data_IF_157320892390
#
_entry.id   IF_157320892390
#
_cell.length_a   1.000
_cell.length_b   1.000
_cell.length_c   1.000
_cell.angle_alpha   90.00
_cell.angle_beta   90.00
_cell.angle_gamma   90.00
#
_symmetry.space_group_name_H-M   'P 1'
#
loop_
_entity.id
_entity.type
_entity.pdbx_description
1 polymer ?
#
# COMPACT_ATOMS: atom_id res chain seq x y z
N UNK A 1 -5.36 -25.60 -6.78
CA UNK A 1 -5.08 -24.71 -6.64
C UNK A 1 -3.20 -24.46 -7.18
N UNK A 2 -2.51 -24.96 -7.57
CA UNK A 2 -1.67 -24.90 -8.00
C UNK A 2 -1.46 -24.41 -9.21
N UNK A 3 -2.61 -25.19 -10.34
CA UNK A 3 -2.57 -24.70 -11.39
C UNK A 3 -3.09 -23.07 -11.79
N UNK A 4 -3.84 -22.80 -10.25
CA UNK A 4 -4.24 -21.45 -10.63
C UNK A 4 -2.94 -20.22 -10.05
N UNK A 5 -2.24 -21.19 -9.21
CA UNK A 5 -0.88 -20.20 -8.83
C UNK A 5 -0.19 -20.16 -10.03
N UNK A 6 0.15 -21.04 -10.68
CA UNK A 6 1.04 -21.18 -11.68
C UNK A 6 0.34 -20.12 -12.78
N UNK A 7 -0.64 -20.58 -13.51
CA UNK A 7 -1.35 -19.43 -14.39
C UNK A 7 -1.77 -18.19 -13.83
N UNK A 8 -1.74 -17.61 -12.63
CA UNK A 8 -1.42 -16.08 -12.56
C UNK A 8 -0.16 -16.14 -12.27
N UNK A 9 0.88 -16.65 -12.20
CA UNK A 9 2.33 -15.99 -12.37
C UNK A 9 2.81 -15.97 -13.71
N UNK A 10 2.43 -17.04 -14.62
CA UNK A 10 2.77 -16.86 -16.21
C UNK A 10 2.04 -15.52 -16.94
N UNK A 11 0.50 -15.34 -16.28
CA UNK A 11 0.07 -14.39 -16.93
C UNK A 11 0.40 -12.97 -16.10
N UNK A 12 1.41 -13.17 -15.18
CA UNK A 12 2.00 -11.63 -14.76
C UNK A 12 1.37 -10.85 -13.49
N UNK A 13 0.02 -11.44 -13.11
CA UNK A 13 -0.88 -11.34 -11.86
C UNK A 13 -0.24 -11.87 -10.58
N UNK A 14 0.66 -12.48 -10.11
CA UNK A 14 1.06 -12.90 -9.21
C UNK A 14 2.46 -12.69 -9.08
N UNK A 15 3.16 -12.05 -8.31
CA UNK A 15 4.96 -12.00 -8.13
C UNK A 15 4.99 -13.31 -7.81
N UNK A 16 6.07 -14.42 -8.42
CA UNK A 16 6.47 -15.52 -8.69
C UNK A 16 7.76 -15.20 -7.13
N UNK A 17 8.54 -14.45 -6.55
CA UNK A 17 9.44 -14.14 -5.48
C UNK A 17 8.76 -14.32 -4.37
N UNK A 18 7.70 -14.35 -4.14
CA UNK A 18 6.72 -14.56 -3.15
C UNK A 18 6.55 -15.91 -2.52
N UNK A 19 6.66 -16.93 -3.64
CA UNK A 19 6.27 -17.70 -3.17
C UNK A 19 7.47 -19.18 -3.71
N UNK A 20 8.57 -18.44 -3.68
CA UNK A 20 10.18 -18.81 -3.57
C UNK A 20 10.35 -19.17 -2.20
N UNK A 21 9.79 -18.63 -1.01
CA UNK A 21 10.19 -18.29 0.05
C UNK A 21 9.21 -19.34 0.79
N UNK A 22 8.46 -20.45 0.53
CA UNK A 22 8.13 -21.87 1.09
C UNK A 22 7.69 -22.73 -0.06
N UNK A 23 7.61 -24.02 0.52
CA UNK A 23 7.09 -25.00 0.04
C UNK A 23 5.72 -24.97 -0.63
N UNK A 24 5.26 -25.41 -1.21
CA UNK A 24 3.99 -25.29 -2.73
C UNK A 24 2.98 -25.98 -1.40
N UNK A 25 3.71 -26.82 -0.85
CA UNK A 25 2.60 -27.92 0.12
C UNK A 25 2.28 -27.04 1.06
N UNK A 26 3.25 -26.14 1.86
CA UNK A 26 2.86 -24.98 2.89
C UNK A 26 1.67 -24.31 2.30
N UNK A 27 2.21 -23.60 1.07
CA UNK A 27 1.33 -22.63 0.70
C UNK A 27 -0.50 -23.23 0.55
N UNK A 28 -0.23 -24.35 0.08
CA UNK A 28 -1.70 -25.46 0.24
C UNK A 28 -2.47 -25.39 1.05
N UNK A 29 -1.61 -25.89 2.08
CA UNK A 29 -2.14 -26.33 3.46
C UNK A 29 -2.70 -24.50 4.19
N UNK A 30 -2.00 -23.41 3.64
CA UNK A 30 -2.34 -22.20 4.27
C UNK A 30 -4.00 -21.77 3.50
N UNK A 31 -3.95 -22.19 2.39
CA UNK A 31 -5.14 -21.44 1.70
C UNK A 31 -6.38 -22.68 2.12
N UNK A 32 -5.79 -23.83 2.02
CA UNK A 32 -7.50 -24.80 2.96
C UNK A 32 -6.95 -24.14 4.07
N UNK A 33 -6.75 -23.82 5.07
CA UNK A 33 -6.83 -22.96 6.35
C UNK A 33 -7.51 -22.23 6.48
N UNK A 34 -7.19 -21.12 5.56
CA UNK A 34 -8.48 -20.07 4.88
C UNK A 34 -9.80 -20.10 4.22
N UNK A 35 -9.84 -21.35 3.73
CA UNK A 35 -11.10 -21.45 3.34
C UNK A 35 -11.87 -22.39 4.00
N UNK A 36 -11.33 -23.02 4.72
CA UNK A 36 -11.75 -24.04 6.27
C UNK A 36 -12.94 -23.18 7.13
N UNK A 37 -12.72 -21.95 7.29
CA UNK A 37 -12.95 -21.04 8.03
C UNK A 37 -14.42 -20.74 7.23
N UNK A 38 -14.42 -20.61 5.81
CA UNK A 38 -16.03 -20.74 5.14
C UNK A 38 -16.48 -19.19 5.35
N UNK A 39 -15.59 -18.34 5.37
CA UNK A 39 -15.69 -16.78 5.31
C UNK A 39 -17.23 -15.85 4.86
N UNK A 40 -17.40 -15.13 5.55
CA UNK A 40 -18.88 -14.73 4.92
C UNK A 40 -18.77 -12.86 5.31
N UNK A 41 -18.65 -12.03 4.18
CA UNK A 41 -19.10 -11.09 4.32
C UNK A 41 -20.28 -10.71 4.98
N UNK A 42 -19.91 -9.48 6.56
CA UNK A 42 -20.82 -9.70 7.54
C UNK A 42 -22.30 -8.53 6.88
N UNK A 43 -21.77 -7.74 5.55
CA UNK A 43 -22.73 -7.11 4.84
C UNK A 43 -22.56 -6.73 3.68
N UNK A 44 -23.30 -6.37 2.73
CA UNK A 44 -23.62 -6.17 1.52
C UNK A 44 -22.32 -5.19 1.27
N UNK A 45 -22.20 -4.00 2.00
CA UNK A 45 -21.21 -3.34 1.82
C UNK A 45 -19.92 -3.70 1.55
N UNK A 46 -19.40 -4.51 2.46
CA UNK A 46 -18.20 -4.97 2.99
C UNK A 46 -17.44 -6.16 1.77
N UNK A 47 -18.46 -6.86 1.32
CA UNK A 47 -18.57 -7.48 -0.30
C UNK A 47 -17.81 -6.68 -1.29
N UNK A 48 -19.12 -5.50 -1.50
CA UNK A 48 -18.86 -4.71 -2.54
C UNK A 48 -17.71 -4.22 -2.78
N UNK A 49 -17.37 -3.25 -1.55
CA UNK A 49 -15.83 -2.83 -1.28
C UNK A 49 -14.63 -3.65 -1.67
N UNK A 50 -14.78 -5.08 -1.13
CA UNK A 50 -13.89 -6.18 -1.13
C UNK A 50 -13.57 -6.51 -2.93
N UNK A 51 -14.66 -6.67 -3.56
CA UNK A 51 -14.62 -6.98 -4.99
C UNK A 51 -14.14 -5.55 -5.93
N UNK A 52 -14.67 -4.46 -5.21
CA UNK A 52 -14.60 -3.30 -6.18
C UNK A 52 -13.24 -2.97 -6.31
N UNK A 53 -12.46 -2.99 -5.21
CA UNK A 53 -11.50 -2.26 -4.45
C UNK A 53 -10.04 -3.43 -4.61
N UNK A 54 -10.23 -4.03 -4.01
CA UNK A 54 -9.14 -4.82 -3.28
C UNK A 54 -8.93 -6.23 -4.32
N UNK A 55 -9.80 -7.32 -4.83
CA UNK A 55 -9.84 -8.47 -5.31
C UNK A 55 -8.77 -8.44 -6.58
N UNK A 56 -8.19 -9.18 -7.17
CA UNK A 56 -7.09 -9.24 -8.27
C UNK A 56 -8.08 -8.95 -9.47
N UNK A 57 -8.17 -8.47 -10.07
CA UNK A 57 -9.17 -8.98 -11.45
C UNK A 57 -8.23 -9.08 -12.70
N UNK A 58 -9.01 -9.75 -13.81
CA UNK A 58 -7.92 -9.35 -15.01
C UNK A 58 -7.85 -8.43 -15.51
N UNK A 59 -6.47 -7.75 -16.55
CA UNK A 59 -6.22 -6.64 -16.73
C UNK A 59 -7.49 -5.82 -17.59
N UNK A 60 -8.16 -6.45 -18.37
CA UNK A 60 -9.33 -5.95 -18.73
C UNK A 60 -11.05 -5.70 -17.97
N UNK A 61 -10.08 -5.87 -16.85
CA UNK A 61 -11.52 -5.68 -15.30
C UNK A 61 -12.64 -6.20 -15.37
N UNK A 62 -12.81 -7.48 -16.58
CA UNK A 62 -14.10 -8.05 -16.01
C UNK A 62 -14.06 -9.39 -15.69
N UNK A 63 -13.32 -9.51 -15.03
CA UNK A 63 -13.37 -10.83 -13.96
C UNK A 63 -12.46 -10.87 -12.82
N UNK A 64 -13.16 -11.42 -12.16
CA UNK A 64 -12.05 -11.34 -10.39
C UNK A 64 -11.58 -12.94 -10.75
N UNK A 65 -10.33 -12.68 -10.09
CA UNK A 65 -9.30 -13.82 -10.24
C UNK A 65 -9.00 -14.51 -9.05
N UNK A 66 -9.76 -13.31 -7.56
CA UNK A 66 -9.36 -13.65 -6.18
C UNK A 66 -10.66 -13.51 -5.49
N UNK A 67 -11.24 -14.87 -4.86
CA UNK A 67 -11.56 -14.36 -3.19
C UNK A 67 -11.09 -13.71 -2.36
N UNK A 68 -11.78 -13.67 -0.98
CA UNK A 68 -11.32 -12.70 0.40
C UNK A 68 -10.18 -13.69 0.61
N UNK A 69 -10.66 -15.04 0.97
CA UNK A 69 -9.72 -15.61 1.51
C UNK A 69 -8.45 -15.73 0.50
N UNK A 70 -8.06 -15.77 -0.81
CA UNK A 70 -7.14 -15.82 -1.42
C UNK A 70 -6.27 -14.43 -1.47
N UNK A 71 -7.12 -13.37 -1.09
CA UNK A 71 -6.76 -11.83 -0.69
C UNK A 71 -5.39 -12.25 0.48
N UNK A 72 -6.31 -12.80 1.43
CA UNK A 72 -6.10 -13.08 2.89
C UNK A 72 -4.20 -13.78 2.72
N UNK A 73 -4.25 -14.88 2.63
CA UNK A 73 -3.47 -15.71 2.01
C UNK A 73 -1.78 -15.16 1.57
N UNK A 74 -2.55 -14.47 0.82
CA UNK A 74 -0.93 -13.11 -0.28
C UNK A 74 -0.48 -12.28 0.75
N UNK A 75 -1.70 -11.54 1.00
CA UNK A 75 -1.29 -10.48 2.62
C UNK A 75 -0.21 -11.57 3.78
N UNK A 76 -0.69 -12.59 4.00
CA UNK A 76 0.23 -13.61 5.02
C UNK A 76 1.17 -13.99 4.65
N UNK A 77 1.55 -14.45 3.24
CA UNK A 77 3.17 -15.07 2.56
C UNK A 77 3.81 -14.16 2.54
N UNK A 78 3.30 -12.56 2.04
CA UNK A 78 4.50 -11.38 1.79
C UNK A 78 4.59 -11.14 3.58
N UNK A 79 3.89 -10.73 4.37
CA UNK A 79 3.75 -10.49 5.79
C UNK A 79 5.41 -10.95 6.62
N UNK A 80 4.76 -12.56 6.79
CA UNK A 80 5.59 -13.21 7.00
C UNK A 80 7.11 -13.76 6.50
N UNK A 81 7.59 -13.31 5.35
CA UNK A 81 8.64 -13.46 4.99
C UNK A 81 9.95 -14.88 4.75
N UNK A 82 9.07 -15.81 4.21
CA UNK A 82 8.78 -17.36 5.41
C UNK A 82 8.80 -17.79 6.15
N UNK A 83 8.33 -17.01 7.53
CA UNK A 83 8.20 -17.63 8.51
C UNK A 83 6.52 -18.03 8.47
N UNK A 84 6.16 -20.00 8.44
CA UNK A 84 5.34 -20.60 8.03
C UNK A 84 4.62 -20.26 9.09
N UNK A 85 4.71 -20.44 10.32
CA UNK A 85 4.01 -19.91 11.78
C UNK A 85 3.36 -18.70 11.57
N UNK A 86 3.79 -17.90 11.49
CA UNK A 86 3.50 -16.02 11.17
C UNK A 86 2.34 -15.90 10.28
N UNK A 87 3.02 -16.70 8.89
CA UNK A 87 1.76 -16.99 8.04
C UNK A 87 0.75 -17.43 8.14
N UNK A 88 -0.07 -18.61 9.35
CA UNK A 88 -0.66 -19.09 9.61
C UNK A 88 -1.46 -18.19 10.95
N UNK A 89 -0.20 -17.52 11.99
CA UNK A 89 -1.30 -16.57 12.44
C UNK A 89 -1.94 -15.18 11.85
N UNK A 90 -1.59 -14.87 11.08
CA UNK A 90 -1.63 -13.64 10.21
C UNK A 90 -3.02 -14.03 9.45
N UNK A 91 -2.96 -15.23 8.81
CA UNK A 91 -4.73 -15.44 8.00
C UNK A 91 -5.66 -15.60 9.20
N UNK A 92 -5.57 -16.24 10.37
CA UNK A 92 -6.41 -15.98 11.69
C UNK A 92 -6.54 -14.96 11.92
N UNK A 93 -5.79 -14.40 11.97
CA UNK A 93 -6.09 -12.82 12.83
C UNK A 93 -6.92 -11.95 11.73
N UNK A 94 -6.83 -11.93 10.62
CA UNK A 94 -6.98 -11.20 9.83
C UNK A 94 -8.58 -11.70 9.34
N UNK A 95 -8.80 -13.66 8.82
CA UNK A 95 -10.25 -13.82 8.93
C UNK A 95 -11.36 -13.62 10.24
N UNK A 96 -10.15 -13.40 11.56
CA UNK A 96 -11.36 -13.57 12.73
C UNK A 96 -11.64 -11.70 12.98
N UNK A 97 -10.85 -10.84 11.99
CA UNK A 97 -11.31 -9.49 12.18
C UNK A 97 -10.50 -9.01 13.19
N UNK A 98 -9.88 -9.67 13.98
CA UNK A 98 -8.98 -8.93 14.87
C UNK A 98 -7.69 -7.86 14.05
N UNK A 99 -7.25 -8.34 13.01
CA UNK A 99 -5.75 -8.06 12.33
C UNK A 99 -6.61 -7.35 11.16
N UNK A 100 -6.89 -5.85 10.81
CA UNK A 100 -6.74 -5.90 9.07
C UNK A 100 -5.59 -4.73 8.95
N UNK A 101 -4.87 -5.45 7.96
CA UNK A 101 -4.23 -4.71 7.35
C UNK A 101 -4.14 -2.84 6.51
N UNK A 102 -3.46 -2.32 6.23
CA UNK A 102 -3.66 -1.00 5.49
C UNK A 102 -3.92 -1.02 4.07
N UNK A 103 -4.75 -0.54 4.11
CA UNK A 103 -5.50 -0.79 2.80
C UNK A 103 -4.54 -0.97 1.30
N UNK A 104 -3.42 -0.28 0.97
CA UNK A 104 -2.14 -1.11 0.58
C UNK A 104 -1.65 -1.63 0.24
N UNK A 105 -1.63 -2.34 1.68
CA UNK A 105 -1.04 -3.81 1.72
C UNK A 105 -2.01 -4.80 1.28
N UNK A 106 -2.87 -4.60 1.85
CA UNK A 106 -4.29 -5.78 1.57
C UNK A 106 -4.71 -5.22 -0.06
N UNK A 107 -4.35 -4.06 -0.37
CA UNK A 107 -4.52 -4.08 -2.04
C UNK A 107 -3.78 -4.94 -2.97
N UNK A 108 -2.21 -4.73 -2.48
CA UNK A 108 -1.01 -4.63 -3.38
C UNK A 108 0.08 -5.87 -3.28
N UNK A 109 -0.26 -6.89 -1.83
CA UNK A 109 0.51 -7.61 -1.63
C UNK A 109 0.98 -8.82 -2.54
N UNK A 110 1.63 -9.24 -2.88
CA UNK A 110 1.75 -10.35 -3.85
C UNK A 110 1.16 -9.94 -5.39
N UNK A 111 1.06 -9.23 -5.75
CA UNK A 111 0.03 -8.69 -6.83
C UNK A 111 1.55 -8.09 -8.09
N UNK A 112 1.75 -8.88 -9.00
CA UNK A 112 2.84 -7.97 -9.79
C UNK A 112 3.07 -6.67 -10.48
N UNK A 113 1.59 -6.35 -10.75
CA UNK A 113 1.45 -5.20 -11.25
C UNK A 113 0.58 -4.45 -10.01
N UNK A 114 1.64 -3.54 -9.47
CA UNK A 114 1.23 -2.90 -8.29
C UNK A 114 1.53 -1.70 -7.84
N UNK A 115 0.75 -0.57 -6.93
CA UNK A 115 1.54 -0.14 -5.93
C UNK A 115 2.57 -0.09 -5.20
N UNK A 116 2.60 1.08 -4.09
CA UNK A 116 3.62 0.69 -2.72
C UNK A 116 2.40 -0.02 -1.70
N UNK A 117 3.13 -0.54 -0.89
CA UNK A 117 2.49 -1.01 0.21
C UNK A 117 2.20 -0.09 1.42
N UNK A 118 2.56 1.01 1.49
CA UNK A 118 2.38 2.46 2.38
C UNK A 118 1.35 3.08 1.80
N UNK A 119 0.78 4.08 3.04
CA UNK A 119 -0.43 4.76 2.44
C UNK A 119 0.32 5.91 2.45
N UNK A 120 1.24 6.25 3.60
CA UNK A 120 1.20 8.09 4.25
C UNK A 120 3.26 8.51 3.80
N UNK A 121 3.25 9.20 3.26
CA UNK A 121 4.57 9.43 3.43
C UNK A 121 4.64 10.75 3.86
N UNK A 122 5.70 11.15 5.23
CA UNK A 122 5.91 12.15 5.56
C UNK A 122 7.28 13.10 5.17
N UNK A 123 7.43 14.17 5.13
CA UNK A 123 8.60 15.22 4.25
C UNK A 123 8.67 16.37 5.31
N UNK A 124 9.90 16.27 5.62
CA UNK A 124 10.23 17.31 6.19
C UNK A 124 10.88 18.39 5.47
N UNK A 125 10.32 19.73 5.12
CA UNK A 125 11.36 21.00 4.40
C UNK A 125 11.84 21.98 5.48
N UNK A 126 13.70 21.97 5.36
CA UNK A 126 14.23 22.41 5.29
C UNK A 126 14.12 24.12 5.02
N UNK A 127 14.33 25.81 5.47
CA UNK A 127 14.25 26.74 4.98
C UNK A 127 14.88 27.48 4.23
N UNK A 128 15.16 26.80 3.23
CA UNK A 128 16.06 27.12 1.90
C UNK A 128 15.26 26.49 0.55
N UNK A 129 15.37 27.64 -0.57
CA UNK A 129 14.77 27.31 -1.75
C UNK A 129 14.91 25.66 -2.75
N UNK A 130 16.37 25.00 -2.20
CA UNK A 130 16.80 23.62 -2.77
C UNK A 130 15.76 23.01 -1.93
N UNK A 131 15.31 22.56 -1.02
CA UNK A 131 14.93 21.82 -0.18
C UNK A 131 13.16 21.98 0.24
N UNK A 132 12.54 23.35 -0.86
CA UNK A 132 11.28 23.56 -1.39
C UNK A 132 11.07 22.89 -2.38
N UNK A 133 11.96 23.37 -3.38
CA UNK A 133 12.11 22.44 -4.63
C UNK A 133 12.12 21.10 -4.67
N UNK A 134 13.00 19.93 -3.73
CA UNK A 134 12.78 19.00 -3.74
C UNK A 134 11.75 18.41 -3.46
N UNK A 135 10.91 19.15 -2.14
CA UNK A 135 9.92 18.43 -1.58
C UNK A 135 8.84 18.62 -2.54
N UNK A 136 8.54 19.79 -3.61
CA UNK A 136 8.08 19.43 -4.59
C UNK A 136 7.93 18.24 -5.62
N UNK A 137 9.23 18.07 -5.99
CA UNK A 137 9.16 16.47 -7.02
C UNK A 137 8.77 15.46 -6.22
N UNK A 138 9.74 15.44 -4.72
CA UNK A 138 9.20 14.10 -4.06
C UNK A 138 7.85 14.04 -3.86
N UNK A 139 6.67 15.23 -3.53
CA UNK A 139 5.29 15.05 -3.52
C UNK A 139 5.23 14.55 -4.60
N UNK A 140 5.18 14.90 -6.03
CA UNK A 140 4.92 14.40 -7.22
C UNK A 140 4.94 12.82 -7.68
N UNK A 141 6.53 12.53 -7.19
CA UNK A 141 6.64 10.90 -7.05
C UNK A 141 6.33 10.27 -6.50
N UNK A 142 5.51 10.74 -5.01
CA UNK A 142 5.20 9.42 -4.15
C UNK A 142 4.05 9.48 -4.19
N UNK A 143 2.95 11.03 -4.74
CA UNK A 143 1.73 10.79 -4.64
C UNK A 143 1.10 10.25 -6.01
N UNK A 144 2.29 10.10 -7.26
CA UNK A 144 2.01 9.35 -8.50
C UNK A 144 1.76 7.60 -8.30
N UNK A 145 2.62 7.10 -7.29
CA UNK A 145 2.60 5.71 -6.49
C UNK A 145 1.54 5.53 -5.42
N UNK A 146 0.45 6.61 -5.29
CA UNK A 146 -1.26 6.34 -4.55
C UNK A 146 -0.93 6.76 -3.32
N UNK A 147 0.30 7.28 -2.73
CA UNK A 147 0.32 7.46 -1.50
C UNK A 147 -0.25 9.00 -1.21
N UNK A 148 -0.50 9.19 0.16
CA UNK A 148 -0.74 10.75 0.60
C UNK A 148 0.58 11.10 1.50
N UNK A 149 0.76 12.18 0.89
CA UNK A 149 1.95 13.39 1.33
C UNK A 149 1.38 14.14 2.04
N UNK A 150 2.14 14.76 3.05
CA UNK A 150 2.12 15.53 3.81
C UNK A 150 3.56 16.10 4.39
N UNK A 151 3.71 17.94 4.57
CA UNK A 151 4.93 18.48 4.78
C UNK A 151 5.07 18.45 6.18
N UNK A 152 6.14 18.68 7.22
CA UNK A 152 6.26 19.13 8.08
C UNK A 152 7.07 20.89 7.83
N UNK A 153 6.20 21.74 7.94
CA UNK A 153 6.34 23.57 7.24
C UNK A 153 7.03 24.03 8.63
N UNK A 154 7.29 23.29 10.04
CA UNK A 154 7.70 23.91 11.00
C UNK A 154 9.25 24.78 10.84
N UNK A 155 10.11 24.12 10.00
CA UNK A 155 11.08 25.15 9.83
C UNK A 155 11.73 26.72 8.99
N UNK A 156 10.04 26.12 7.95
CA UNK A 156 10.14 27.37 7.46
C UNK A 156 10.04 29.28 8.57
N UNK A 157 11.08 29.71 7.86
CA UNK A 157 10.99 31.37 8.41
C UNK A 157 9.73 31.84 8.12
N UNK A 158 9.35 32.81 9.02
CA UNK A 158 7.85 33.83 9.30
C UNK A 158 7.66 34.79 8.17
N UNK A 159 6.78 35.52 7.73
CA UNK A 159 6.38 36.53 7.24
C UNK A 159 7.09 37.72 7.70
N UNK A 160 7.82 38.56 7.08
CA UNK A 160 8.86 39.49 7.19
C UNK A 160 10.27 39.22 7.71
N UNK A 161 10.47 37.62 8.13
CA UNK A 161 11.88 37.31 8.44
C UNK A 161 12.91 37.24 7.59
N UNK A 162 14.15 38.06 8.02
CA UNK A 162 15.36 38.54 7.06
C UNK A 162 15.78 37.76 5.91
N UNK A 163 16.31 37.83 5.23
CA UNK A 163 16.98 37.14 4.06
C UNK A 163 18.30 37.97 3.94
N UNK A 164 19.38 36.77 4.03
CA UNK A 164 20.77 37.60 3.97
C UNK A 164 20.58 38.91 4.62
N UNK A 165 20.53 38.93 6.11
CA UNK A 165 20.09 40.05 6.72
C UNK A 165 19.24 41.41 6.21
N UNK A 166 17.79 41.41 5.07
CA UNK A 166 17.88 42.33 4.45
C UNK A 166 16.77 41.91 5.42
N UNK A 167 16.00 42.78 6.07
CA UNK A 167 14.59 42.82 6.98
C UNK A 167 13.45 43.46 6.10
N UNK A 168 12.58 41.99 6.32
CA UNK A 168 11.08 42.40 6.14
C UNK A 168 11.39 41.71 4.38
N UNK A 169 12.22 40.49 4.20
CA UNK A 169 11.83 39.88 2.58
C UNK A 169 11.11 38.81 2.87
N UNK A 170 11.03 37.78 4.08
CA UNK A 170 10.77 36.72 3.66
C UNK A 170 8.92 37.22 3.20
N UNK A 171 8.68 35.74 2.50
CA UNK A 171 7.33 36.20 2.14
C UNK A 171 5.97 35.25 3.59
N UNK A 172 6.66 34.37 4.10
CA UNK A 172 6.46 33.35 5.12
C UNK A 172 5.70 31.88 4.26
N UNK A 173 5.12 31.24 5.17
CA UNK A 173 4.98 29.78 4.70
C UNK A 173 3.68 29.89 3.79
N UNK A 174 2.98 30.88 4.00
CA UNK A 174 1.74 30.71 2.51
C UNK A 174 2.03 29.96 1.39
N UNK A 175 2.97 31.01 0.89
CA UNK A 175 3.16 30.73 -0.63
C UNK A 175 3.73 29.33 -0.73
N UNK A 176 4.30 28.89 -0.19
CA UNK A 176 5.06 27.35 0.08
C UNK A 176 3.98 26.35 -0.03
N UNK A 177 2.75 26.63 1.30
CA UNK A 177 1.78 25.95 0.88
C UNK A 177 0.39 25.73 -0.04
N UNK A 178 0.89 26.73 -0.74
CA UNK A 178 0.05 26.81 -1.85
C UNK A 178 0.67 26.50 -3.11
N UNK A 179 1.82 26.04 -3.00
CA UNK A 179 2.86 25.36 -4.33
C UNK A 179 2.29 23.67 -4.12
N UNK A 180 2.56 23.62 -2.74
CA UNK A 180 2.29 22.51 -1.72
C UNK A 180 0.67 21.74 -2.77
N UNK A 181 -0.24 22.77 -2.04
CA UNK A 181 -1.30 22.32 -2.45
C UNK A 181 -1.78 22.08 -3.93
N UNK A 182 -1.03 22.76 -4.82
CA UNK A 182 -1.14 22.56 -6.38
C UNK A 182 -0.44 21.31 -6.72
N UNK A 183 0.38 20.66 -6.46
CA UNK A 183 1.11 19.75 -6.60
C UNK A 183 1.00 18.24 -6.70
#
# INVERSE_FOLDING_TARGET
>A
LEEKIEYLIENQYYEPELFEKYSFDFVKNLFKRAYAVKFRFPTFLGAFKFYTSYALKTFDGQRYLERFEDRVCMVALLLAEGNETLAEEIVDEIISGRFQPATPTFLNAGKKQRGELVSCFLLRIEDNMESIGRSINSALQLSKRGGGVAFALTNLRESGAPIKKIENQSSGVIPVMKLLEDA
#
